data_IF_529203042519
#
_entry.id   IF_529203042519
#
_cell.length_a   1.000
_cell.length_b   1.000
_cell.length_c   1.000
_cell.angle_alpha   90.00
_cell.angle_beta   90.00
_cell.angle_gamma   90.00
#
_symmetry.space_group_name_H-M   'P 1'
#
loop_
_entity.id
_entity.type
_entity.pdbx_description
1 polymer ?
#
# COMPACT_ATOMS: atom_id res chain seq x y z
N UNK A 1 -1.00 -4.66 -3.93
CA UNK A 1 0.00 -4.80 -2.51
C UNK A 1 0.74 -6.21 -2.72
N UNK A 2 -0.31 -7.26 -2.71
CA UNK A 2 -0.19 -8.46 -3.54
C UNK A 2 0.68 -8.86 -4.43
N UNK A 3 0.73 -7.90 -5.59
CA UNK A 3 0.99 -8.39 -7.16
C UNK A 3 2.32 -7.92 -6.98
N UNK A 4 2.75 -7.15 -5.95
CA UNK A 4 4.35 -6.42 -5.95
C UNK A 4 5.60 -7.58 -6.24
N UNK A 5 4.85 -8.94 -5.79
CA UNK A 5 5.98 -10.32 -6.03
C UNK A 5 7.16 -10.16 -4.47
N UNK A 6 7.18 -9.40 -3.77
CA UNK A 6 7.93 -9.56 -2.69
C UNK A 6 7.84 -10.24 -1.45
N UNK A 7 5.90 -10.70 -1.50
CA UNK A 7 5.27 -11.26 -0.23
C UNK A 7 5.15 -13.02 -0.94
N UNK A 8 5.34 -14.20 0.38
CA UNK A 8 4.27 -15.08 -0.36
C UNK A 8 2.81 -15.30 0.56
N UNK A 9 2.05 -15.58 -0.12
CA UNK A 9 0.72 -16.57 0.43
C UNK A 9 1.17 -17.67 0.97
N UNK A 10 0.87 -17.73 2.55
CA UNK A 10 0.33 -19.07 3.31
C UNK A 10 -1.29 -18.84 2.71
N UNK A 11 -1.82 -20.58 3.04
CA UNK A 11 -2.83 -20.64 3.54
C UNK A 11 -3.21 -21.43 3.79
N UNK A 12 -4.16 -21.45 4.99
CA UNK A 12 -4.47 -22.75 5.91
C UNK A 12 -5.76 -23.36 5.35
N UNK A 13 -5.92 -23.72 4.24
CA UNK A 13 -6.73 -24.41 2.92
C UNK A 13 -8.37 -24.21 3.13
N UNK A 14 -8.51 -24.39 4.54
CA UNK A 14 -10.21 -23.98 5.03
C UNK A 14 -10.39 -22.39 5.74
N UNK A 15 -9.46 -21.83 6.60
CA UNK A 15 -9.79 -21.51 7.22
C UNK A 15 -9.50 -19.88 6.72
N UNK A 16 -8.20 -19.35 5.64
CA UNK A 16 -7.72 -18.39 5.31
C UNK A 16 -6.59 -17.88 4.76
N UNK A 17 -6.08 -16.94 4.68
CA UNK A 17 -4.71 -16.61 3.91
C UNK A 17 -4.21 -15.87 4.89
N UNK A 18 -2.76 -15.56 4.74
CA UNK A 18 -1.95 -14.00 4.99
C UNK A 18 -0.67 -13.95 3.59
N UNK A 19 -0.59 -12.75 3.97
CA UNK A 19 0.60 -12.40 3.27
C UNK A 19 1.77 -11.96 4.36
N UNK A 20 2.76 -13.09 4.13
CA UNK A 20 4.06 -12.75 4.60
C UNK A 20 5.76 -13.07 3.77
N UNK A 21 6.56 -12.75 4.84
CA UNK A 21 7.72 -12.95 4.03
C UNK A 21 8.99 -13.60 4.78
N UNK A 22 9.88 -13.86 4.92
CA UNK A 22 10.93 -14.25 5.67
C UNK A 22 12.32 -13.76 5.52
N UNK A 23 12.12 -12.58 6.97
CA UNK A 23 13.35 -11.48 7.40
C UNK A 23 14.11 -12.16 8.31
N UNK A 24 15.61 -12.34 8.03
CA UNK A 24 16.13 -13.26 8.81
C UNK A 24 15.38 -14.47 9.83
N UNK A 25 15.60 -14.33 10.87
CA UNK A 25 14.92 -15.36 11.47
C UNK A 25 13.56 -15.25 11.77
N UNK A 26 12.87 -14.28 10.91
CA UNK A 26 11.16 -13.82 11.57
C UNK A 26 10.63 -14.46 9.86
N UNK A 27 9.21 -15.12 10.37
CA UNK A 27 8.54 -14.54 9.61
C UNK A 27 7.31 -13.64 9.61
N UNK A 28 7.50 -12.73 8.85
CA UNK A 28 6.91 -11.46 8.74
C UNK A 28 5.56 -11.29 8.16
N UNK A 29 4.46 -11.76 9.06
CA UNK A 29 3.06 -11.59 8.81
C UNK A 29 2.70 -9.88 8.10
N UNK A 30 2.10 -9.65 7.34
CA UNK A 30 1.62 -8.26 6.68
C UNK A 30 0.29 -7.77 6.20
N UNK A 31 -0.02 -7.25 7.26
CA UNK A 31 -1.43 -6.44 7.86
C UNK A 31 -2.20 -7.41 8.02
N UNK A 32 -3.84 -7.80 8.40
CA UNK A 32 -4.57 -8.45 8.57
C UNK A 32 -4.87 -9.77 7.81
N UNK A 33 -4.86 -10.87 8.50
CA UNK A 33 -4.99 -12.34 7.98
C UNK A 33 -6.75 -12.30 7.18
N UNK A 34 -6.80 -12.73 6.47
CA UNK A 34 -8.28 -12.87 5.48
C UNK A 34 -8.78 -14.16 6.17
N UNK A 35 -9.69 -14.15 7.39
CA UNK A 35 -10.34 -15.29 7.69
C UNK A 35 -11.80 -15.56 7.40
N UNK A 36 -12.03 -16.68 7.38
CA UNK A 36 -13.89 -16.54 7.25
C UNK A 36 -14.67 -15.66 7.84
N UNK A 37 -14.15 -16.36 9.04
CA UNK A 37 -14.61 -15.68 10.15
C UNK A 37 -14.23 -15.24 11.13
N UNK A 38 -14.76 -14.24 12.03
CA UNK A 38 -13.68 -13.99 13.59
C UNK A 38 -13.62 -14.89 14.65
N UNK A 39 -14.49 -16.21 14.48
CA UNK A 39 -14.25 -17.23 15.35
C UNK A 39 -12.98 -17.82 14.83
N UNK A 40 -12.29 -17.98 13.71
CA UNK A 40 -11.50 -18.82 13.20
C UNK A 40 -10.09 -18.19 13.07
N UNK A 41 -9.98 -17.01 13.30
CA UNK A 41 -8.49 -16.16 13.89
C UNK A 41 -7.70 -16.73 14.55
N UNK A 42 -8.34 -17.33 16.38
CA UNK A 42 -7.20 -18.44 17.18
C UNK A 42 -6.62 -19.58 15.98
N UNK A 43 -7.43 -20.17 15.44
CA UNK A 43 -7.15 -21.64 15.09
C UNK A 43 -6.07 -21.26 13.70
N UNK A 44 -6.68 -20.20 12.55
CA UNK A 44 -5.41 -19.73 12.04
C UNK A 44 -4.36 -19.46 12.19
N UNK A 45 -4.11 -18.79 13.49
CA UNK A 45 -3.03 -18.06 14.14
C UNK A 45 -2.04 -19.95 14.70
N UNK A 46 -2.69 -20.08 14.83
CA UNK A 46 -2.31 -21.47 15.42
C UNK A 46 -1.66 -22.22 14.29
N UNK A 47 -1.90 -22.17 13.24
CA UNK A 47 -1.25 -23.15 12.21
C UNK A 47 -0.62 -22.38 11.74
N UNK A 48 -0.25 -21.05 11.32
CA UNK A 48 0.22 -19.93 11.00
C UNK A 48 1.58 -19.63 11.72
N UNK A 49 1.54 -20.10 13.39
CA UNK A 49 2.68 -20.32 13.91
C UNK A 49 3.15 -21.75 13.66
N UNK A 50 2.72 -22.78 13.49
CA UNK A 50 2.91 -23.80 13.57
C UNK A 50 3.66 -23.83 12.01
N UNK A 51 3.23 -23.41 11.23
CA UNK A 51 4.10 -23.31 9.55
C UNK A 51 5.46 -22.62 9.81
N UNK A 52 4.94 -21.32 10.72
CA UNK A 52 6.38 -20.68 10.70
C UNK A 52 7.51 -21.77 11.52
N UNK A 53 6.95 -22.56 12.70
CA UNK A 53 7.83 -23.27 13.25
C UNK A 53 8.46 -24.34 12.33
N UNK A 54 7.60 -25.19 11.22
CA UNK A 54 8.58 -25.91 10.32
C UNK A 54 9.63 -25.33 9.26
N UNK A 55 9.40 -23.74 8.95
CA UNK A 55 10.63 -23.18 8.32
C UNK A 55 11.66 -22.73 9.61
N UNK A 56 11.67 -23.13 10.60
CA UNK A 56 12.24 -22.55 11.50
C UNK A 56 12.98 -21.27 11.89
N UNK A 57 11.69 -20.38 11.96
CA UNK A 57 11.36 -19.03 12.36
C UNK A 57 10.37 -18.33 13.19
N UNK A 58 10.68 -17.49 14.01
CA UNK A 58 9.89 -16.67 14.99
C UNK A 58 8.42 -16.22 14.28
N UNK A 59 7.13 -16.24 14.51
CA UNK A 59 6.12 -15.79 13.89
C UNK A 59 6.58 -13.72 14.15
N UNK A 60 6.39 -13.04 13.61
CA UNK A 60 6.45 -11.53 13.81
C UNK A 60 5.39 -11.31 12.61
N UNK A 61 4.46 -10.12 13.31
CA UNK A 61 3.13 -9.17 12.76
C UNK A 61 3.38 -7.81 12.40
N UNK A 62 3.14 -7.40 11.46
CA UNK A 62 3.68 -5.64 10.73
C UNK A 62 2.17 -5.16 10.39
N UNK A 63 1.69 -4.16 10.90
CA UNK A 63 0.66 -3.22 10.46
C UNK A 63 -0.84 -3.72 10.87
N UNK A 64 -1.05 -4.73 11.74
CA UNK A 64 -2.33 -5.55 11.72
C UNK A 64 -2.91 -4.40 12.82
N UNK A 65 -4.41 -4.72 12.20
CA UNK A 65 -5.37 -3.78 12.81
C UNK A 65 -5.50 -4.24 14.55
N UNK A 66 -6.43 -3.58 15.19
CA UNK A 66 -6.15 -3.68 16.77
C UNK A 66 -7.31 -4.51 17.01
N UNK A 67 -8.17 -5.26 15.81
CA UNK A 67 -9.50 -6.31 16.11
C UNK A 67 -8.41 -7.51 16.27
N UNK A 68 -7.13 -7.59 16.08
CA UNK A 68 -6.01 -8.79 15.96
C UNK A 68 -5.61 -8.74 17.75
N UNK A 69 -5.53 -7.81 18.54
CA UNK A 69 -4.76 -7.29 19.62
C UNK A 69 -5.01 -8.52 20.35
N UNK A 70 -6.34 -8.87 20.68
CA UNK A 70 -6.87 -9.76 21.55
C UNK A 70 -6.23 -11.49 21.41
N UNK A 71 -6.16 -11.95 20.77
CA UNK A 71 -6.17 -13.06 20.12
C UNK A 71 -4.56 -13.24 20.06
N UNK A 72 -3.82 -12.30 19.81
CA UNK A 72 -2.22 -12.06 19.59
C UNK A 72 -1.96 -11.65 20.96
N UNK A 73 -1.82 -11.10 22.01
CA UNK A 73 -2.22 -10.72 23.27
C UNK A 73 -1.64 -12.73 24.42
N UNK A 74 -3.10 -12.95 24.03
CA UNK A 74 -3.06 -14.39 24.62
C UNK A 74 -1.72 -15.20 23.95
N UNK A 75 -1.55 -14.57 23.21
CA UNK A 75 -0.19 -15.46 22.83
C UNK A 75 1.25 -15.33 23.03
N UNK A 76 1.07 -14.13 23.75
CA UNK A 76 2.16 -13.72 24.31
C UNK A 76 2.97 -12.50 23.54
N UNK A 77 2.17 -11.64 22.67
CA UNK A 77 2.65 -10.83 21.88
C UNK A 77 2.64 -9.38 22.45
N UNK A 78 4.11 -9.16 22.71
CA UNK A 78 3.66 -7.24 22.95
C UNK A 78 3.59 -6.76 21.32
N UNK A 79 3.34 -5.58 21.68
CA UNK A 79 2.95 -3.82 20.70
C UNK A 79 3.29 -3.01 21.10
N UNK A 80 3.53 -2.73 19.86
CA UNK A 80 4.43 -1.06 19.53
C UNK A 80 3.52 -0.16 18.60
N UNK A 81 3.08 1.32 18.71
CA UNK A 81 2.91 1.91 17.58
C UNK A 81 3.56 2.02 16.83
N UNK A 82 3.96 2.00 15.48
CA UNK A 82 4.61 1.97 14.49
C UNK A 82 4.74 3.54 14.02
N UNK A 83 3.06 3.53 13.39
CA UNK A 83 2.68 4.63 13.14
C UNK A 83 1.08 4.91 13.12
N UNK A 84 0.72 5.71 12.06
CA UNK A 84 -1.35 6.04 12.15
C UNK A 84 -1.51 5.86 10.38
N UNK A 85 -2.51 5.18 9.73
CA UNK A 85 -2.71 5.45 8.66
C UNK A 85 -3.71 6.41 8.47
N UNK A 86 -3.51 6.92 7.48
CA UNK A 86 -4.94 7.99 7.23
C UNK A 86 -5.79 7.53 6.26
N UNK A 87 -7.36 7.52 7.13
CA UNK A 87 -7.95 7.48 6.48
C UNK A 87 -9.18 8.89 5.54
N UNK A 88 -9.18 9.11 4.56
CA UNK A 88 -9.96 10.17 3.65
C UNK A 88 -10.99 9.64 3.43
N UNK A 89 -12.44 9.88 4.03
CA UNK A 89 -13.70 10.13 3.94
C UNK A 89 -13.71 10.83 2.59
N UNK A 90 -13.74 10.21 1.26
CA UNK A 90 -13.91 11.13 0.07
C UNK A 90 -15.19 11.86 -0.34
N UNK A 91 -16.26 11.61 0.86
CA UNK A 91 -17.83 11.83 0.69
C UNK A 91 -17.41 13.24 1.70
N UNK A 92 -16.24 13.15 2.03
CA UNK A 92 -16.69 14.78 3.03
C UNK A 92 -15.04 15.75 2.42
N UNK A 93 -14.62 15.32 1.81
CA UNK A 93 -13.87 16.19 0.77
C UNK A 93 -14.70 17.07 -0.50
N UNK A 94 -14.40 18.66 0.05
CA UNK A 94 -15.47 19.45 -0.65
C UNK A 94 -14.25 20.91 -0.61
N UNK A 95 -14.91 21.52 -1.84
CA UNK A 95 -14.05 22.66 -2.58
C UNK A 95 -14.70 24.27 -1.60
N UNK A 96 -15.53 23.84 -0.97
CA UNK A 96 -16.54 25.11 -0.32
C UNK A 96 -15.96 25.18 0.83
N UNK A 97 -16.27 27.00 1.04
CA UNK A 97 -15.76 27.24 2.82
C UNK A 97 -14.58 27.04 3.39
N UNK A 98 -14.30 27.15 4.45
CA UNK A 98 -13.48 27.27 4.88
C UNK A 98 -12.07 25.70 4.77
N UNK A 99 -13.26 24.86 4.94
CA UNK A 99 -12.23 23.46 4.81
C UNK A 99 -11.61 23.21 3.40
N UNK A 100 -12.39 23.69 2.39
CA UNK A 100 -12.03 23.67 1.23
C UNK A 100 -10.61 24.72 0.16
N UNK A 101 -10.62 25.60 1.46
CA UNK A 101 -9.40 26.66 1.02
C UNK A 101 -7.98 25.97 0.69
N UNK A 102 -7.59 25.05 1.67
CA UNK A 102 -6.49 24.26 0.85
C UNK A 102 -6.43 24.01 -0.56
N UNK A 103 -7.25 23.16 -0.57
CA UNK A 103 -7.57 22.87 -2.05
C UNK A 103 -7.74 23.51 -2.74
N UNK A 104 -8.45 24.53 -3.14
CA UNK A 104 -8.72 25.60 -4.04
C UNK A 104 -7.12 26.46 -4.24
N UNK A 105 -6.64 26.37 -2.95
CA UNK A 105 -5.10 26.72 -3.00
C UNK A 105 -4.25 25.86 -3.93
N UNK A 106 -4.13 24.75 -4.11
CA UNK A 106 -3.46 23.99 -4.46
C UNK A 106 -3.76 23.94 -5.93
N UNK A 107 -5.05 23.66 -6.05
CA UNK A 107 -5.83 23.86 -7.88
C UNK A 107 -5.16 25.16 -8.50
N UNK A 108 -5.31 26.31 -7.84
CA UNK A 108 -5.49 27.52 -8.26
C UNK A 108 -3.77 27.35 -8.63
N UNK A 109 -2.76 26.85 -7.80
CA UNK A 109 -1.25 27.05 -7.67
C UNK A 109 -0.93 25.88 -8.88
N UNK A 110 -1.21 24.51 -9.62
CA UNK A 110 -1.61 23.85 -10.17
C UNK A 110 -1.60 24.57 -11.42
N UNK A 111 -2.87 25.48 -11.88
CA UNK A 111 -3.22 26.27 -13.42
C UNK A 111 -2.40 26.97 -13.41
N UNK A 112 -1.87 28.26 -12.35
CA UNK A 112 -0.86 28.88 -12.76
C UNK A 112 0.66 28.05 -12.69
N UNK A 113 0.97 27.31 -12.24
CA UNK A 113 1.97 26.47 -12.99
C UNK A 113 2.20 25.53 -14.06
N UNK A 114 0.78 25.92 -14.89
CA UNK A 114 0.90 25.16 -15.88
C UNK A 114 0.58 23.87 -16.08
N UNK A 115 0.32 22.69 -14.58
CA UNK A 115 -0.06 21.55 -14.69
C UNK A 115 -1.45 21.19 -14.57
N UNK A 116 -1.74 20.18 -14.99
CA UNK A 116 -3.05 19.45 -14.87
C UNK A 116 -3.22 17.91 -14.26
N UNK A 117 -3.80 16.95 -13.40
CA UNK A 117 -4.12 15.91 -13.10
C UNK A 117 -5.05 15.32 -14.23
N UNK A 118 -4.27 13.96 -14.25
CA UNK A 118 -4.96 13.22 -15.10
C UNK A 118 -5.25 11.67 -14.24
N UNK A 119 -5.78 10.51 -14.67
CA UNK A 119 -5.82 9.24 -14.75
C UNK A 119 -5.63 8.57 -15.80
N UNK A 120 -4.35 7.85 -15.21
CA UNK A 120 -4.10 7.00 -16.62
C UNK A 120 -4.03 5.74 -16.47
N UNK A 121 -5.40 5.21 -17.63
CA UNK A 121 -5.61 3.88 -17.11
C UNK A 121 -4.08 3.04 -17.45
N UNK A 122 -4.76 1.29 -17.10
CA UNK A 122 -3.25 0.66 -16.89
C UNK A 122 -3.00 0.41 -18.42
N UNK A 123 -3.72 0.29 -19.45
CA UNK A 123 -2.66 0.25 -20.90
C UNK A 123 -2.24 1.56 -21.19
N UNK A 124 -2.14 2.87 -20.19
CA UNK A 124 -1.68 3.69 -20.87
C UNK A 124 -0.32 4.37 -20.13
N UNK A 125 -0.72 3.56 -19.02
CA UNK A 125 0.77 3.85 -17.95
C UNK A 125 1.63 2.58 -18.53
N UNK A 126 2.05 1.82 -19.12
CA UNK A 126 2.94 0.98 -19.98
C UNK A 126 3.40 2.14 -20.98
N UNK A 127 3.34 3.31 -21.72
CA UNK A 127 3.76 3.86 -22.41
C UNK A 127 4.60 5.27 -21.67
N UNK A 128 4.30 5.35 -20.08
CA UNK A 128 4.61 6.14 -19.14
C UNK A 128 5.62 5.51 -18.45
N UNK A 129 6.15 4.47 -18.17
CA UNK A 129 7.16 3.70 -17.22
C UNK A 129 8.43 4.15 -17.38
N UNK A 130 8.75 4.74 -18.25
CA UNK A 130 10.34 4.97 -18.08
C UNK A 130 10.33 6.80 -17.74
N UNK A 131 9.73 7.53 -17.78
CA UNK A 131 9.39 8.55 -17.24
C UNK A 131 8.79 8.06 -15.43
N UNK A 132 8.00 7.66 -15.12
CA UNK A 132 7.57 7.54 -13.88
C UNK A 132 8.62 6.51 -13.20
N UNK A 133 9.37 5.78 -14.04
CA UNK A 133 10.86 5.04 -13.17
C UNK A 133 11.46 6.09 -12.65
N UNK A 134 12.02 7.37 -13.80
CA UNK A 134 12.51 8.79 -13.62
C UNK A 134 12.54 8.92 -12.16
N UNK A 135 11.29 9.85 -12.31
CA UNK A 135 10.73 10.41 -11.23
C UNK A 135 10.70 9.61 -9.58
N UNK A 136 10.51 8.49 -9.73
CA UNK A 136 10.39 7.19 -8.28
C UNK A 136 11.93 7.77 -7.77
N UNK A 137 13.12 7.54 -8.70
CA UNK A 137 14.68 7.55 -8.94
C UNK A 137 14.89 8.63 -8.05
N UNK A 138 14.53 9.94 -8.58
CA UNK A 138 14.73 11.65 -8.28
C UNK A 138 13.94 11.35 -6.84
N UNK A 139 12.46 11.29 -6.34
CA UNK A 139 12.39 11.32 -5.40
C UNK A 139 13.08 10.31 -4.30
N UNK A 140 13.81 9.33 -4.44
CA UNK A 140 14.12 8.61 -3.58
C UNK A 140 15.43 9.77 -3.29
N UNK A 141 15.97 9.78 -4.36
CA UNK A 141 17.63 10.63 -3.99
C UNK A 141 17.21 11.55 -3.43
N UNK A 142 16.15 12.55 -3.61
CA UNK A 142 15.85 13.46 -2.45
C UNK A 142 15.75 13.62 -1.60
N UNK A 143 14.96 12.59 -1.15
CA UNK A 143 14.72 12.06 0.46
C UNK A 143 16.01 10.90 1.20
N UNK A 144 17.05 10.66 0.08
CA UNK A 144 18.32 9.70 0.40
C UNK A 144 17.26 8.46 1.43
N UNK A 145 16.73 7.95 0.57
CA UNK A 145 15.97 7.06 0.94
C UNK A 145 16.38 5.88 0.11
N UNK A 146 16.84 4.51 0.39
CA UNK A 146 16.02 3.38 -0.33
C UNK A 146 14.97 3.06 -0.73
N UNK A 147 14.59 2.27 -1.90
CA UNK A 147 13.51 1.70 -1.46
C UNK A 147 12.68 0.29 -0.65
N UNK A 148 11.78 1.19 -0.10
CA UNK A 148 11.14 -0.03 0.97
C UNK A 148 10.21 -1.26 0.65
N UNK A 149 11.10 -2.19 -0.02
CA UNK A 149 10.23 -3.49 -0.35
C UNK A 149 9.23 -3.79 1.17
N UNK A 150 8.43 -4.38 1.01
CA UNK A 150 7.49 -5.16 2.11
C UNK A 150 6.35 -4.22 2.38
N UNK A 151 6.45 -2.97 2.90
CA UNK A 151 5.30 -2.57 3.48
C UNK A 151 4.88 -1.09 2.49
N UNK A 152 6.00 -0.75 1.79
CA UNK A 152 5.12 0.44 0.37
C UNK A 152 5.27 -0.43 -0.36
N UNK A 153 6.05 -1.16 -0.94
CA UNK A 153 6.39 -1.99 -2.21
C UNK A 153 7.66 -1.07 -3.18
N UNK A 154 8.02 -1.38 -3.91
CA UNK A 154 8.67 -0.91 -4.96
C UNK A 154 8.43 -0.27 -6.10
N UNK A 155 9.40 0.27 -7.25
CA UNK A 155 9.00 0.32 -8.57
C UNK A 155 8.76 -0.78 -9.09
N UNK A 156 7.82 -1.67 -9.41
CA UNK A 156 7.91 -2.55 -10.73
C UNK A 156 6.99 -2.34 -11.82
N UNK A 157 7.47 -2.44 -12.65
CA UNK A 157 6.72 -2.66 -13.92
C UNK A 157 5.85 -3.23 -14.11
N UNK A 158 5.79 -4.61 -13.61
CA UNK A 158 4.80 -5.63 -13.83
C UNK A 158 3.47 -4.98 -12.95
N UNK A 159 3.89 -4.61 -11.68
CA UNK A 159 2.70 -4.18 -11.07
C UNK A 159 2.29 -2.50 -10.73
N UNK A 160 2.99 -2.30 -11.63
CA UNK A 160 2.78 -0.47 -12.06
C UNK A 160 1.62 -0.63 -13.63
N UNK A 161 1.58 -1.40 -14.21
CA UNK A 161 0.83 -1.96 -15.17
C UNK A 161 -0.31 -2.32 -15.20
N UNK A 162 -0.86 -2.88 -13.98
CA UNK A 162 -1.77 -3.36 -13.47
C UNK A 162 -2.91 -2.37 -13.31
N UNK A 163 -2.59 -1.28 -12.58
CA UNK A 163 -3.43 -0.53 -11.53
C UNK A 163 -3.56 1.08 -12.47
N UNK A 164 -4.48 1.46 -12.30
CA UNK A 164 -4.63 3.14 -12.74
C UNK A 164 -3.43 4.01 -11.94
N UNK A 165 -3.09 4.87 -12.73
CA UNK A 165 -1.79 5.91 -11.97
C UNK A 165 -2.42 7.08 -12.32
N UNK A 166 -2.58 7.92 -10.95
CA UNK A 166 -3.08 9.02 -11.15
C UNK A 166 -1.01 9.98 -11.58
N UNK A 167 -1.80 10.97 -12.41
CA UNK A 167 -0.52 11.52 -12.47
C UNK A 167 -0.60 12.98 -12.80
N UNK A 168 0.43 13.67 -12.03
CA UNK A 168 0.01 15.55 -12.46
C UNK A 168 1.32 15.40 -13.67
N UNK A 169 0.82 16.47 -14.98
CA UNK A 169 1.85 16.82 -16.04
C UNK A 169 1.84 17.95 -16.16
N UNK A 170 2.79 18.57 -17.00
CA UNK A 170 3.27 19.89 -17.76
C UNK A 170 1.71 20.02 -18.66
N UNK A 171 1.69 21.31 -18.42
CA UNK A 171 0.32 21.34 -19.78
C UNK A 171 1.10 21.95 -21.11
N UNK A 172 2.54 22.63 -21.14
CA UNK A 172 3.56 22.89 -22.01
C UNK A 172 4.50 21.43 -23.01
N UNK A 173 4.68 21.84 -24.09
CA UNK A 173 5.28 20.93 -24.58
C UNK A 173 6.92 21.02 -24.71
N UNK A 174 7.25 20.09 -24.44
CA UNK A 174 6.99 18.17 -24.26
C UNK A 174 5.97 18.07 -23.25
N UNK A 175 4.97 17.49 -23.21
CA UNK A 175 4.17 17.30 -21.90
C UNK A 175 4.53 16.33 -21.18
N UNK A 176 5.38 16.64 -19.98
CA UNK A 176 6.28 15.68 -19.11
C UNK A 176 5.13 15.81 -17.14
N UNK A 177 5.49 14.03 -17.48
CA UNK A 177 5.17 14.07 -15.65
C UNK A 177 5.86 14.27 -15.09
N UNK A 178 5.24 14.81 -13.87
CA UNK A 178 5.60 16.00 -12.75
C UNK A 178 5.73 15.11 -11.25
N UNK A 179 4.84 14.06 -11.38
CA UNK A 179 4.86 13.39 -9.72
C UNK A 179 3.54 12.34 -10.39
N UNK A 180 3.16 11.20 -9.65
CA UNK A 180 2.57 10.46 -9.69
C UNK A 180 2.52 9.38 -8.66
N UNK A 181 1.15 8.45 -8.37
CA UNK A 181 0.49 7.30 -7.52
C UNK A 181 -0.32 6.62 -8.05
N UNK A 182 0.24 5.48 -7.59
CA UNK A 182 -0.75 4.35 -7.93
C UNK A 182 -2.07 4.16 -7.23
N UNK A 183 -3.05 4.07 -8.11
CA UNK A 183 -4.43 3.53 -7.37
C UNK A 183 -4.51 2.49 -7.35
N UNK A 184 -4.56 2.08 -6.00
CA UNK A 184 -5.08 0.46 -5.68
C UNK A 184 -6.65 0.29 -4.77
N UNK A 185 -7.74 0.06 -5.62
CA UNK A 185 -8.95 -0.03 -5.43
C UNK A 185 -9.25 -1.39 -5.05
N UNK A 186 -9.96 -1.24 -3.52
CA UNK A 186 -10.53 -2.20 -3.27
C UNK A 186 -11.89 -2.88 -3.50
N UNK A 187 -12.44 -4.30 -3.13
CA UNK A 187 -13.01 -4.68 -4.03
C UNK A 187 -13.95 -4.17 -4.19
N UNK A 188 -14.98 -3.30 -3.26
CA UNK A 188 -15.97 -2.60 -3.74
C UNK A 188 -15.74 -1.07 -3.91
N UNK A 189 -14.46 -1.00 -4.32
CA UNK A 189 -14.08 0.23 -4.85
C UNK A 189 -14.39 1.62 -4.18
N UNK A 190 -14.53 1.15 -2.57
CA UNK A 190 -14.69 1.80 -1.84
C UNK A 190 -13.41 2.39 -1.03
N UNK A 191 -12.33 1.58 -1.39
CA UNK A 191 -10.82 2.54 -0.83
C UNK A 191 -10.33 2.55 -2.25
N UNK A 192 -9.21 3.39 -1.97
CA UNK A 192 -8.32 3.95 -2.61
C UNK A 192 -6.91 3.42 -2.55
#
# INVERSE_FOLDING_TARGET
IVGAGDKALSFDGQRGFCLYRTIGPYLVVFSDPVVRSLAERSAFLDALFAFAGQLDRRPAVYQMSLDWIPVLHDRGYDFFKLGEEAHVKLANVTLEGHAGKMYRQILRRAERDGLRFRILPPNDVADQLPQLREISADWLQAKELAERQFSIGYFDDDYMRRYPCAVVESTSAPCRVMGFANLLEGPDRQEL
#
